data_IF_073939149402
#
_entry.id   IF_073939149402
#
_cell.length_a   1.000
_cell.length_b   1.000
_cell.length_c   1.000
_cell.angle_alpha   90.00
_cell.angle_beta   90.00
_cell.angle_gamma   90.00
#
_symmetry.space_group_name_H-M   'P 1'
#
loop_
_entity.id
_entity.type
_entity.pdbx_description
1 polymer ?
#
# COMPACT_ATOMS: atom_id res chain seq x y z
N UNK A 1 -14.62 -33.17 41.29
CA UNK A 1 -13.65 -32.96 40.52
C UNK A 1 -13.02 -33.21 39.36
N UNK A 2 -13.56 -34.27 38.83
CA UNK A 2 -12.89 -35.07 37.88
C UNK A 2 -13.77 -34.37 36.42
N UNK A 3 -15.12 -34.10 36.62
CA UNK A 3 -16.51 -33.92 35.34
C UNK A 3 -15.82 -32.67 35.10
N UNK A 4 -14.96 -31.46 35.85
CA UNK A 4 -15.21 -30.17 35.20
C UNK A 4 -13.49 -30.18 34.62
N UNK A 5 -12.79 -31.00 35.30
CA UNK A 5 -11.70 -31.14 34.26
C UNK A 5 -11.58 -31.56 32.71
N UNK A 6 -13.01 -32.54 32.46
CA UNK A 6 -13.02 -33.29 31.30
C UNK A 6 -13.57 -32.21 30.15
N UNK A 7 -14.23 -31.74 30.95
CA UNK A 7 -14.99 -30.46 30.10
C UNK A 7 -14.28 -29.02 29.75
N UNK A 8 -13.01 -28.85 30.49
CA UNK A 8 -12.07 -27.67 30.11
C UNK A 8 -11.38 -28.40 29.05
N UNK A 9 -10.85 -29.84 29.52
CA UNK A 9 -9.56 -30.55 28.15
C UNK A 9 -10.77 -30.39 26.97
N UNK A 10 -11.94 -30.75 26.79
CA UNK A 10 -12.39 -30.68 25.49
C UNK A 10 -13.00 -29.23 24.89
N UNK A 11 -13.25 -28.37 25.86
CA UNK A 11 -13.07 -27.05 25.45
C UNK A 11 -12.08 -26.28 24.98
N UNK A 12 -10.54 -26.68 25.46
CA UNK A 12 -9.28 -26.58 25.27
C UNK A 12 -8.81 -27.22 23.80
N UNK A 13 -9.52 -28.94 23.73
CA UNK A 13 -8.90 -29.15 22.06
C UNK A 13 -10.26 -28.49 21.21
N UNK A 14 -11.28 -28.02 21.59
CA UNK A 14 -12.35 -26.97 20.36
C UNK A 14 -11.74 -26.02 20.11
N UNK A 15 -10.94 -25.13 21.30
CA UNK A 15 -10.16 -24.09 20.87
C UNK A 15 -8.95 -24.15 19.80
N UNK A 16 -8.36 -24.77 20.28
CA UNK A 16 -7.43 -25.85 19.21
C UNK A 16 -7.46 -25.58 18.16
N UNK A 17 -8.94 -26.74 17.57
CA UNK A 17 -9.04 -27.39 16.75
C UNK A 17 -9.92 -25.80 16.02
N UNK A 18 -10.46 -24.79 16.10
CA UNK A 18 -11.12 -23.54 16.05
C UNK A 18 -10.03 -23.09 15.15
N UNK A 19 -8.63 -22.64 16.28
CA UNK A 19 -7.67 -21.73 15.74
C UNK A 19 -6.55 -22.43 14.33
N UNK A 20 -6.05 -24.40 14.54
CA UNK A 20 -6.01 -24.64 13.49
C UNK A 20 -6.67 -24.30 12.29
N UNK A 21 -7.85 -24.37 12.16
CA UNK A 21 -8.84 -24.47 10.84
C UNK A 21 -9.05 -22.94 10.64
N UNK A 22 -8.36 -21.80 11.80
CA UNK A 22 -8.51 -20.72 11.31
C UNK A 22 -7.15 -20.04 10.90
N UNK A 23 -6.28 -20.99 11.02
CA UNK A 23 -4.92 -20.73 10.55
C UNK A 23 -4.76 -21.61 9.40
N UNK A 24 -5.52 -22.54 9.21
CA UNK A 24 -5.29 -23.39 7.96
C UNK A 24 -5.99 -22.56 6.60
N UNK A 25 -7.51 -22.24 6.98
CA UNK A 25 -7.98 -21.17 6.13
C UNK A 25 -7.00 -20.04 6.12
N UNK A 26 -6.47 -18.76 6.68
CA UNK A 26 -5.96 -17.93 6.40
C UNK A 26 -4.19 -18.14 5.95
N UNK A 27 -3.74 -19.29 6.01
CA UNK A 27 -2.64 -19.96 4.86
C UNK A 27 -2.95 -20.00 3.94
N UNK A 28 -4.54 -20.75 3.34
CA UNK A 28 -4.89 -20.86 1.81
C UNK A 28 -5.22 -19.41 1.48
N UNK A 29 -5.74 -18.34 2.23
CA UNK A 29 -6.20 -17.30 1.90
C UNK A 29 -4.82 -16.24 1.93
N UNK A 30 -3.87 -16.93 2.11
CA UNK A 30 -2.50 -16.10 2.56
C UNK A 30 -2.02 -16.19 1.30
N UNK A 31 -2.32 -16.86 0.37
CA UNK A 31 -1.25 -17.15 -0.94
C UNK A 31 -1.66 -16.40 -1.79
N UNK A 32 -2.88 -16.23 -2.03
CA UNK A 32 -4.07 -14.82 -2.64
C UNK A 32 -2.85 -13.66 -2.13
N UNK A 33 -3.35 -13.43 -0.68
CA UNK A 33 -2.82 -12.57 -0.11
C UNK A 33 -1.04 -11.64 -0.09
N UNK A 34 -0.97 -13.14 -0.70
CA UNK A 34 1.17 -12.72 -0.52
C UNK A 34 1.16 -12.17 -2.11
N UNK A 35 0.77 -12.87 -2.89
CA UNK A 35 0.96 -12.12 -4.31
C UNK A 35 0.15 -10.48 -4.21
N UNK A 36 -0.90 -10.54 -3.75
CA UNK A 36 -1.36 -9.10 -4.02
C UNK A 36 -0.73 -7.84 -3.10
N UNK A 37 -0.32 -8.46 -2.03
CA UNK A 37 0.67 -7.49 -0.91
C UNK A 37 2.16 -7.34 -1.00
N UNK A 38 2.50 -8.24 -1.68
CA UNK A 38 3.92 -8.35 -2.20
C UNK A 38 3.78 -7.32 -3.69
N UNK A 39 2.96 -7.47 -4.71
CA UNK A 39 2.65 -6.06 -5.68
C UNK A 39 2.68 -4.62 -5.27
N UNK A 40 1.56 -4.74 -4.05
CA UNK A 40 1.26 -3.43 -3.18
C UNK A 40 2.86 -3.29 -2.72
N UNK A 41 3.42 -3.73 -1.82
CA UNK A 41 4.77 -3.56 -0.86
C UNK A 41 5.74 -3.01 -2.39
N UNK A 42 5.87 -3.86 -3.47
CA UNK A 42 6.62 -3.40 -4.72
C UNK A 42 6.48 -2.02 -4.98
N UNK A 43 5.53 -1.75 -5.15
CA UNK A 43 4.90 -0.29 -5.91
C UNK A 43 5.09 0.67 -4.69
N UNK A 44 4.53 0.09 -3.59
CA UNK A 44 5.09 1.39 -2.65
C UNK A 44 6.34 1.41 -2.10
N UNK A 45 7.44 0.66 -2.79
CA UNK A 45 8.85 0.76 -2.51
C UNK A 45 9.17 1.61 -4.01
N UNK A 46 8.71 1.09 -5.11
CA UNK A 46 9.38 1.93 -6.11
C UNK A 46 8.89 3.30 -6.28
N UNK A 47 7.38 3.89 -5.68
CA UNK A 47 7.09 4.67 -5.49
C UNK A 47 7.88 5.86 -4.88
N UNK A 48 7.63 5.67 -3.74
CA UNK A 48 8.98 5.58 -2.83
C UNK A 48 10.19 6.57 -3.09
N UNK A 49 11.10 5.62 -4.06
CA UNK A 49 12.12 5.77 -4.48
C UNK A 49 12.22 7.14 -5.45
N UNK A 50 11.72 6.78 -6.50
CA UNK A 50 11.25 7.73 -7.33
C UNK A 50 10.87 9.17 -6.63
N UNK A 51 9.89 9.27 -5.79
CA UNK A 51 9.86 10.54 -4.53
C UNK A 51 10.97 10.99 -3.90
N UNK A 52 11.53 9.68 -3.66
CA UNK A 52 13.40 10.61 -2.69
C UNK A 52 13.57 10.66 -3.45
N UNK A 53 14.16 10.30 -4.61
CA UNK A 53 15.09 11.02 -5.55
C UNK A 53 15.06 12.77 -6.10
N UNK A 54 13.48 12.59 -6.64
CA UNK A 54 13.29 14.10 -7.18
C UNK A 54 13.35 14.60 -5.79
N UNK A 55 12.67 14.36 -4.51
CA UNK A 55 13.27 15.15 -3.67
C UNK A 55 14.70 15.58 -3.32
N UNK A 56 15.45 15.14 -3.81
CA UNK A 56 17.08 14.93 -3.23
C UNK A 56 17.45 15.91 -4.78
N UNK A 57 16.99 15.58 -5.53
CA UNK A 57 17.32 16.95 -6.92
C UNK A 57 16.75 18.32 -6.45
N UNK A 58 15.71 17.96 -6.07
CA UNK A 58 14.87 19.45 -5.80
C UNK A 58 16.26 20.18 -4.62
N UNK A 59 16.16 19.82 -3.53
CA UNK A 59 17.46 20.07 -2.46
C UNK A 59 18.89 20.83 -3.17
N UNK A 60 19.16 19.75 -3.71
CA UNK A 60 20.56 20.01 -4.66
C UNK A 60 20.38 21.72 -5.20
N UNK A 61 19.53 21.27 -6.08
CA UNK A 61 19.05 22.87 -6.96
C UNK A 61 18.92 23.59 -5.81
N UNK A 62 18.34 23.53 -5.08
CA UNK A 62 17.90 24.97 -4.33
C UNK A 62 19.00 25.25 -3.44
N UNK A 63 20.31 24.75 -3.14
CA UNK A 63 21.23 24.60 -2.26
C UNK A 63 22.57 25.62 -3.50
N UNK A 64 22.29 25.31 -4.43
CA UNK A 64 22.99 25.47 -5.95
C UNK A 64 22.45 26.96 -6.05
N UNK A 65 21.33 27.41 -5.85
CA UNK A 65 20.61 28.45 -6.44
C UNK A 65 20.96 29.71 -5.11
N UNK A 66 20.74 29.17 -3.64
CA UNK A 66 21.70 30.41 -2.93
C UNK A 66 22.37 30.38 -2.70
N UNK A 67 23.65 29.46 -2.97
CA UNK A 67 25.18 29.54 -3.49
C UNK A 67 25.07 31.12 -4.30
N UNK A 68 24.60 30.65 -5.72
CA UNK A 68 24.86 31.68 -5.99
C UNK A 68 24.32 33.02 -6.46
N UNK A 69 23.27 33.33 -5.72
CA UNK A 69 23.05 33.77 -5.05
C UNK A 69 23.45 35.05 -3.88
N UNK A 70 24.45 33.97 -2.93
CA UNK A 70 25.44 34.77 -2.05
C UNK A 70 26.43 35.18 -2.57
N UNK A 71 27.59 34.43 -3.74
CA UNK A 71 28.14 34.65 -4.43
C UNK A 71 28.10 36.11 -5.36
N UNK A 72 27.08 36.49 -5.56
CA UNK A 72 26.51 37.53 -5.74
C UNK A 72 26.45 38.79 -4.95
N UNK A 73 26.34 38.89 -4.54
CA UNK A 73 25.85 39.96 -3.03
C UNK A 73 24.17 39.70 -2.89
N UNK A 74 23.47 39.34 -3.73
CA UNK A 74 21.97 39.31 -3.82
C UNK A 74 21.38 38.81 -2.66
N UNK A 75 22.01 37.44 -2.14
CA UNK A 75 21.15 36.77 -0.88
C UNK A 75 20.92 37.92 0.38
N UNK A 76 19.75 37.88 0.17
CA UNK A 76 18.90 38.66 1.53
C UNK A 76 18.41 37.89 2.16
N UNK A 77 17.50 38.16 3.63
CA UNK A 77 17.47 36.95 4.58
C UNK A 77 15.96 37.00 4.03
N UNK A 78 15.31 37.92 3.65
CA UNK A 78 14.02 37.52 3.11
C UNK A 78 14.02 36.54 2.14
N UNK A 79 14.81 36.73 0.89
CA UNK A 79 15.05 36.02 -0.51
C UNK A 79 15.51 34.73 0.26
N UNK A 80 16.08 34.37 1.13
CA UNK A 80 16.35 32.43 1.46
C UNK A 80 15.10 32.52 2.59
N UNK A 81 14.24 33.11 3.34
CA UNK A 81 12.99 32.80 3.89
C UNK A 81 12.03 32.14 2.56
N UNK A 82 12.33 33.06 1.85
CA UNK A 82 10.99 32.75 0.39
C UNK A 82 11.72 31.20 -0.30
N UNK A 83 12.82 31.17 -0.57
CA UNK A 83 13.69 30.48 -1.53
C UNK A 83 13.06 28.92 -0.78
N UNK A 84 13.72 28.47 0.76
CA UNK A 84 13.78 27.87 1.41
C UNK A 84 12.57 27.35 2.33
N UNK A 85 10.91 28.38 1.87
CA UNK A 85 10.07 27.80 2.71
C UNK A 85 9.35 27.16 1.17
N UNK A 86 8.69 25.50 2.26
CA UNK A 86 7.93 24.29 1.62
C UNK A 86 6.99 25.25 1.19
N UNK A 87 7.11 24.93 -0.33
CA UNK A 87 5.98 25.35 -0.92
C UNK A 87 4.35 24.87 -0.93
N UNK A 88 3.39 24.30 -0.34
CA UNK A 88 2.56 23.82 -0.15
C UNK A 88 1.90 23.63 -1.23
N UNK A 89 1.84 22.07 -2.04
CA UNK A 89 1.44 22.08 -3.56
C UNK A 89 -0.40 21.79 -3.13
N UNK A 90 -0.86 22.89 -4.13
CA UNK A 90 -2.05 22.79 -4.52
C UNK A 90 -2.11 21.51 -5.52
N UNK A 91 -1.56 21.03 -6.29
CA UNK A 91 -1.83 20.22 -6.95
C UNK A 91 -1.64 18.96 -6.33
N UNK A 92 -0.71 18.11 -6.08
CA UNK A 92 -0.78 16.83 -5.05
C UNK A 92 -2.26 16.36 -4.42
N UNK A 93 -3.17 17.33 -3.93
CA UNK A 93 -4.52 16.38 -3.16
C UNK A 93 -5.29 16.67 -4.09
N UNK A 94 -5.53 17.15 -5.30
CA UNK A 94 -6.65 17.07 -5.72
C UNK A 94 -6.43 15.75 -7.11
N UNK A 95 -5.19 15.67 -7.64
CA UNK A 95 -4.68 14.63 -8.36
C UNK A 95 -4.69 13.10 -7.59
N UNK A 96 -4.49 13.38 -6.63
CA UNK A 96 -4.63 11.92 -5.48
C UNK A 96 -5.85 11.62 -5.58
N UNK A 97 -6.89 12.50 -5.10
CA UNK A 97 -8.34 12.11 -4.83
C UNK A 97 -8.32 11.89 -6.71
N UNK A 98 -8.61 12.33 -7.69
CA UNK A 98 -8.69 11.98 -8.95
C UNK A 98 -7.91 10.64 -9.17
N UNK A 99 -6.98 10.16 -8.99
CA UNK A 99 -6.24 8.17 -8.89
C UNK A 99 -6.71 7.53 -8.21
N UNK A 100 -7.16 7.95 -6.81
CA UNK A 100 -8.61 7.19 -5.92
C UNK A 100 -9.11 6.96 -6.81
N UNK A 101 -10.02 7.88 -6.91
CA UNK A 101 -11.38 7.55 -7.37
C UNK A 101 -11.37 6.75 -9.10
N UNK A 102 -10.59 7.11 -9.87
CA UNK A 102 -10.03 6.03 -10.59
C UNK A 102 -9.18 4.57 -10.55
N UNK A 103 -8.68 4.46 -9.57
CA UNK A 103 -8.17 3.44 -9.26
C UNK A 103 -9.72 2.55 -8.59
N UNK A 104 -10.36 3.12 -7.66
CA UNK A 104 -11.35 2.76 -7.76
C UNK A 104 -12.31 2.29 -8.43
N UNK A 105 -12.46 3.22 -9.41
CA UNK A 105 -13.46 2.22 -10.78
C UNK A 105 -12.90 1.77 -11.17
N UNK A 106 -11.80 1.60 -11.76
CA UNK A 106 -11.31 0.11 -12.30
C UNK A 106 -10.67 -0.92 -11.77
N UNK A 107 -10.80 -0.92 -10.30
CA UNK A 107 -11.22 -2.08 -9.10
C UNK A 107 -12.63 -2.60 -9.61
N UNK A 108 -13.12 -1.57 -9.64
CA UNK A 108 -14.53 -1.82 -9.05
C UNK A 108 -15.06 -2.90 -10.49
N UNK A 109 -14.59 -1.73 -11.90
CA UNK A 109 -14.74 -3.04 -13.33
C UNK A 109 -13.83 -4.19 -13.33
N UNK A 110 -12.48 -4.19 -13.03
CA UNK A 110 -11.69 -5.70 -13.49
C UNK A 110 -12.15 -6.63 -12.27
N UNK A 111 -11.99 -6.30 -11.32
CA UNK A 111 -11.84 -7.29 -10.41
C UNK A 111 -13.46 -7.45 -9.08
N UNK A 112 -14.13 -6.69 -9.14
CA UNK A 112 -15.76 -6.63 -8.52
C UNK A 112 -16.51 -7.75 -9.71
N UNK A 113 -16.30 -7.44 -11.09
CA UNK A 113 -17.16 -8.06 -11.98
C UNK A 113 -16.80 -10.00 -11.84
N UNK A 114 -15.93 -10.43 -11.47
CA UNK A 114 -15.09 -11.42 -11.09
C UNK A 114 -15.57 -11.99 -9.80
N UNK A 115 -15.65 -11.18 -8.86
CA UNK A 115 -15.44 -11.20 -7.16
C UNK A 115 -17.40 -11.81 -7.26
N UNK A 116 -18.24 -11.14 -7.93
CA UNK A 116 -19.81 -11.05 -7.80
C UNK A 116 -20.25 -12.30 -8.30
N UNK A 117 -19.51 -12.52 -9.67
CA UNK A 117 -19.93 -13.83 -10.67
C UNK A 117 -19.06 -14.83 -10.16
N UNK A 118 -19.39 -16.00 -8.61
CA UNK A 118 -18.55 -17.51 -8.52
C UNK A 118 -18.33 -17.99 -9.67
N UNK A 119 -19.20 -18.14 -10.78
CA UNK A 119 -19.65 -19.30 -11.53
C UNK A 119 -18.65 -19.37 -12.80
N UNK A 120 -17.24 -18.52 -12.79
CA UNK A 120 -16.36 -18.65 -13.68
C UNK A 120 -15.48 -19.69 -13.68
N UNK A 121 -15.31 -19.75 -12.28
CA UNK A 121 -13.64 -20.71 -11.35
C UNK A 121 -13.91 -22.53 -12.06
N UNK A 122 -14.89 -22.52 -12.02
CA UNK A 122 -15.34 -23.70 -12.64
C UNK A 122 -15.10 -24.11 -13.99
N UNK A 123 -15.22 -23.74 -15.23
CA UNK A 123 -15.31 -24.21 -16.18
C UNK A 123 -13.96 -24.53 -17.24
N UNK A 124 -12.55 -24.01 -16.34
CA UNK A 124 -11.32 -24.09 -17.04
C UNK A 124 -10.57 -25.13 -16.34
N UNK A 125 -11.33 -26.24 -15.93
CA UNK A 125 -10.75 -26.89 -15.11
C UNK A 125 -10.84 -28.77 -15.83
N UNK A 126 -11.93 -28.47 -16.72
CA UNK A 126 -12.78 -29.56 -17.62
C UNK A 126 -12.55 -29.70 -19.14
N UNK A 127 -12.10 -28.65 -19.86
CA UNK A 127 -11.66 -28.87 -20.92
C UNK A 127 -9.82 -29.36 -21.41
N UNK A 128 -9.60 -29.96 -20.54
CA UNK A 128 -8.03 -30.70 -20.16
C UNK A 128 -7.97 -32.08 -20.08
N UNK A 129 -9.03 -32.83 -20.58
CA UNK A 129 -9.16 -34.44 -20.49
C UNK A 129 -10.13 -34.96 -21.48
#
# INVERSE_FOLDING_TARGET
MTQMKNELESQAEELEQTLQKQLELFKKDSEEWLKVGGAVLAGGLLAFAIVKASKRKKENRTQQALEVLEREGLLDNDLRKKITKPKKSSFWPSMSQRLLILGLTLAKEKFFKDLLNPDDHEKNAKQGL
#
